data_IF_244024571117
#
_entry.id   IF_244024571117
#
_cell.length_a   1.000
_cell.length_b   1.000
_cell.length_c   1.000
_cell.angle_alpha   90.00
_cell.angle_beta   90.00
_cell.angle_gamma   90.00
#
_symmetry.space_group_name_H-M   'P 1'
#
loop_
_entity.id
_entity.type
_entity.pdbx_description
1 polymer ?
#
# COMPACT_ATOMS: atom_id res chain seq x y z
N UNK A 1 2.85 -25.20 -4.73
CA UNK A 1 1.97 -25.46 -3.55
C UNK A 1 2.65 -25.83 -2.50
N UNK A 2 2.60 -25.76 -1.18
CA UNK A 2 3.23 -26.12 -0.44
C UNK A 2 3.23 -27.57 0.57
N UNK A 3 4.43 -27.90 0.72
CA UNK A 3 4.55 -29.48 1.17
C UNK A 3 3.18 -29.55 2.16
N UNK A 4 2.89 -28.71 3.24
CA UNK A 4 2.07 -28.81 4.09
C UNK A 4 0.70 -29.39 3.70
N UNK A 5 0.36 -28.64 2.81
CA UNK A 5 -1.28 -29.17 1.39
C UNK A 5 -1.00 -30.32 1.12
N UNK A 6 -0.26 -30.91 0.72
CA UNK A 6 0.02 -32.46 0.17
C UNK A 6 0.38 -33.28 1.01
N UNK A 7 1.04 -33.25 2.37
CA UNK A 7 1.87 -34.06 2.91
C UNK A 7 0.57 -34.02 4.32
N UNK A 8 -0.51 -33.22 4.62
CA UNK A 8 -1.83 -33.14 5.52
C UNK A 8 -2.62 -34.48 5.42
N UNK A 9 -2.44 -35.17 6.47
CA UNK A 9 -3.16 -36.41 6.61
C UNK A 9 -4.97 -35.22 7.36
N UNK A 10 -4.62 -34.69 8.04
CA UNK A 10 -5.81 -33.71 8.55
C UNK A 10 -6.48 -32.85 8.19
N UNK A 11 -7.75 -32.35 8.12
CA UNK A 11 -8.13 -31.41 6.94
C UNK A 11 -7.71 -30.18 7.15
N UNK A 12 -7.13 -29.88 8.91
CA UNK A 12 -6.86 -28.58 9.08
C UNK A 12 -5.31 -28.25 9.93
N UNK A 13 -4.12 -28.49 9.09
CA UNK A 13 -2.77 -28.51 9.95
C UNK A 13 -2.50 -27.24 10.22
N UNK A 14 -2.36 -26.95 11.91
CA UNK A 14 -1.09 -25.98 11.99
C UNK A 14 0.12 -25.88 12.21
N UNK A 15 0.66 -25.88 11.26
CA UNK A 15 2.04 -25.73 11.35
C UNK A 15 2.82 -24.92 12.44
N UNK A 16 3.89 -25.71 12.65
CA UNK A 16 4.65 -24.82 13.80
C UNK A 16 5.07 -22.86 13.30
N UNK A 17 4.92 -22.55 14.20
CA UNK A 17 5.10 -20.80 13.58
C UNK A 17 6.26 -20.45 15.08
N UNK A 18 7.08 -19.32 14.33
CA UNK A 18 7.94 -18.89 14.95
C UNK A 18 7.06 -17.32 15.13
N UNK A 19 6.55 -16.38 16.58
CA UNK A 19 6.09 -15.36 16.93
C UNK A 19 6.99 -14.67 17.13
N UNK A 20 7.33 -13.48 16.52
CA UNK A 20 8.35 -12.22 17.39
C UNK A 20 7.23 -11.38 16.96
N UNK A 21 7.09 -10.16 18.12
CA UNK A 21 6.64 -8.83 18.36
C UNK A 21 7.35 -7.61 17.96
N UNK A 22 7.27 -7.09 16.32
CA UNK A 22 7.86 -5.87 16.77
C UNK A 22 7.89 -4.68 17.11
N UNK A 23 8.83 -4.07 18.13
CA UNK A 23 8.61 -2.93 18.61
C UNK A 23 9.24 -1.73 18.28
N UNK A 24 8.38 -0.61 17.70
CA UNK A 24 9.26 0.53 17.28
C UNK A 24 8.83 1.82 18.21
N UNK A 25 10.28 2.48 18.13
CA UNK A 25 9.80 3.91 19.30
C UNK A 25 8.79 4.39 18.50
N UNK A 26 8.24 5.01 18.98
CA UNK A 26 7.00 6.09 18.83
C UNK A 26 7.24 7.30 17.90
N UNK A 27 6.93 7.12 16.51
CA UNK A 27 7.56 8.57 15.86
C UNK A 27 6.42 9.68 16.38
N UNK A 28 7.00 10.99 15.98
CA UNK A 28 5.79 12.29 16.45
C UNK A 28 5.02 12.13 14.75
N UNK A 29 5.15 11.12 14.16
CA UNK A 29 4.09 11.49 12.75
C UNK A 29 4.09 12.82 11.76
N UNK A 30 3.18 13.10 11.79
CA UNK A 30 2.10 14.43 11.48
C UNK A 30 2.79 15.86 12.28
N UNK A 31 2.74 15.29 13.59
CA UNK A 31 3.18 16.45 14.64
C UNK A 31 4.30 16.72 14.12
N UNK A 32 5.68 16.13 14.43
CA UNK A 32 7.25 15.75 13.82
C UNK A 32 7.30 16.73 13.06
N UNK A 33 6.47 16.23 11.22
CA UNK A 33 6.53 17.38 9.74
C UNK A 33 5.78 18.64 10.21
N UNK A 34 5.06 18.67 10.91
CA UNK A 34 4.42 20.49 10.82
C UNK A 34 5.06 21.00 12.13
N UNK A 35 5.80 20.53 13.17
CA UNK A 35 7.10 21.51 14.01
C UNK A 35 8.15 21.70 13.28
N UNK A 36 8.65 21.03 12.14
CA UNK A 36 9.98 21.18 11.03
C UNK A 36 9.31 21.92 10.42
N UNK A 37 8.10 22.34 9.64
CA UNK A 37 7.54 22.99 9.20
C UNK A 37 7.58 24.41 9.28
N UNK A 38 7.04 24.46 10.79
CA UNK A 38 7.13 26.19 11.30
C UNK A 38 8.57 26.54 11.81
N UNK A 39 9.45 25.28 12.12
CA UNK A 39 10.95 25.99 11.90
C UNK A 39 11.83 26.62 10.91
N UNK A 40 11.18 25.52 9.52
CA UNK A 40 11.85 26.25 8.55
C UNK A 40 11.48 27.79 8.39
N UNK A 41 10.12 28.02 8.28
CA UNK A 41 9.64 29.43 8.09
C UNK A 41 10.29 30.25 9.14
N UNK A 42 9.81 30.13 10.77
CA UNK A 42 10.87 31.24 11.48
C UNK A 42 12.30 31.07 11.72
N UNK A 43 13.21 29.93 11.52
CA UNK A 43 14.12 29.90 12.04
C UNK A 43 15.06 29.55 10.78
N UNK A 44 14.13 28.91 9.30
CA UNK A 44 15.16 28.83 8.45
C UNK A 44 15.73 27.20 8.62
N UNK A 45 15.45 26.31 9.56
CA UNK A 45 15.74 25.17 9.56
C UNK A 45 15.58 24.24 8.06
N UNK A 46 16.14 23.50 7.66
CA UNK A 46 16.28 22.30 6.58
C UNK A 46 14.62 21.60 6.58
N UNK A 47 14.34 21.48 5.81
CA UNK A 47 12.88 20.86 5.57
C UNK A 47 12.62 19.13 5.41
N UNK A 48 12.46 18.59 6.54
CA UNK A 48 12.00 17.06 6.89
C UNK A 48 11.95 16.35 5.21
N UNK A 49 10.41 16.99 4.85
CA UNK A 49 9.86 16.46 3.92
C UNK A 49 9.68 17.46 2.99
N UNK A 50 10.69 18.05 1.90
CA UNK A 50 10.66 19.57 1.13
C UNK A 50 9.28 18.61 0.19
N UNK A 51 8.34 20.10 -0.64
CA UNK A 51 7.72 20.04 -1.59
C UNK A 51 8.08 19.17 -2.86
N UNK A 52 8.91 19.32 -3.43
CA UNK A 52 9.56 19.23 -4.77
C UNK A 52 9.75 17.82 -4.86
N UNK A 53 10.27 17.00 -3.67
CA UNK A 53 10.60 15.34 -3.80
C UNK A 53 9.01 14.79 -3.81
N UNK A 54 8.77 15.42 -3.68
CA UNK A 54 6.61 14.93 -4.03
C UNK A 54 6.83 14.41 -5.13
N UNK A 55 7.72 14.47 -6.23
CA UNK A 55 7.52 14.38 -7.64
C UNK A 55 8.17 13.08 -7.87
N UNK A 56 8.84 12.54 -6.64
CA UNK A 56 9.41 11.41 -6.20
C UNK A 56 8.57 10.23 -6.64
N UNK A 57 7.82 10.50 -5.46
CA UNK A 57 6.69 9.27 -5.03
C UNK A 57 5.72 9.49 -5.85
N UNK A 58 5.28 10.17 -6.48
CA UNK A 58 4.55 10.26 -7.85
C UNK A 58 5.01 9.66 -8.94
N UNK A 59 6.58 9.30 -9.13
CA UNK A 59 7.17 8.74 -9.89
C UNK A 59 6.86 7.19 -9.63
N UNK A 60 7.28 6.90 -8.34
CA UNK A 60 7.16 5.48 -7.47
C UNK A 60 5.63 4.70 -8.17
N UNK A 61 4.64 5.90 -7.62
CA UNK A 61 3.75 5.30 -7.96
C UNK A 61 2.92 4.84 -9.20
N UNK A 62 3.37 6.20 -10.32
CA UNK A 62 2.74 5.59 -11.67
C UNK A 62 3.43 4.24 -12.09
N UNK A 63 5.02 3.85 -11.67
CA UNK A 63 5.56 3.17 -11.55
C UNK A 63 5.28 2.01 -11.63
N UNK A 64 4.44 1.68 -10.34
CA UNK A 64 4.09 0.56 -9.89
C UNK A 64 2.45 0.31 -10.77
N UNK A 65 1.87 1.27 -10.82
CA UNK A 65 0.54 1.15 -12.15
C UNK A 65 0.91 0.47 -13.27
N UNK A 66 2.27 1.18 -13.60
CA UNK A 66 2.19 0.82 -14.68
C UNK A 66 2.81 -0.70 -15.25
N UNK A 67 3.70 -1.20 -14.35
CA UNK A 67 4.29 -2.62 -13.85
C UNK A 67 2.48 -3.12 -14.11
N UNK A 68 1.70 -3.09 -13.23
CA UNK A 68 0.47 -3.92 -13.08
C UNK A 68 -0.35 -3.95 -14.68
N UNK A 69 -0.10 -2.50 -15.56
CA UNK A 69 -0.99 -2.58 -16.45
C UNK A 69 -0.10 -3.29 -18.02
N UNK A 70 1.16 -3.63 -17.42
CA UNK A 70 2.12 -4.22 -18.62
C UNK A 70 2.04 -5.87 -18.47
N UNK A 71 1.13 -5.91 -17.42
CA UNK A 71 1.58 -7.42 -16.95
C UNK A 71 2.80 -8.03 -15.71
N UNK A 72 2.60 -6.98 -15.14
CA UNK A 72 3.56 -6.76 -13.73
C UNK A 72 5.03 -7.44 -13.70
N UNK A 73 5.28 -6.18 -14.88
CA UNK A 73 6.77 -6.34 -15.08
C UNK A 73 7.56 -5.15 -14.91
N UNK A 74 8.96 -5.37 -14.27
CA UNK A 74 9.90 -4.26 -13.76
C UNK A 74 9.95 -3.16 -14.72
N UNK A 75 9.65 -2.15 -13.52
CA UNK A 75 9.66 -0.68 -15.16
C UNK A 75 10.66 -0.35 -13.74
N UNK A 76 12.35 0.58 -14.64
CA UNK A 76 13.20 1.03 -14.76
C UNK A 76 12.58 2.63 -14.01
N UNK A 77 13.56 3.26 -13.28
CA UNK A 77 13.28 4.80 -12.83
C UNK A 77 14.41 5.84 -13.69
N UNK A 78 14.20 6.65 -14.23
CA UNK A 78 12.75 7.06 -14.34
C UNK A 78 12.23 6.46 -15.64
N UNK A 79 10.93 6.34 -15.63
CA UNK A 79 9.95 5.69 -16.54
C UNK A 79 9.38 6.83 -17.68
N UNK A 80 9.06 6.41 -18.88
CA UNK A 80 8.73 6.64 -19.74
C UNK A 80 7.39 7.30 -19.66
N UNK A 81 7.31 8.81 -19.54
CA UNK A 81 5.97 9.25 -18.96
C UNK A 81 4.75 9.45 -19.77
N UNK A 82 5.45 9.24 -21.31
CA UNK A 82 4.60 9.36 -22.49
C UNK A 82 3.55 7.82 -22.18
N UNK A 83 4.24 6.96 -21.80
CA UNK A 83 3.72 5.58 -21.78
C UNK A 83 2.78 5.68 -20.92
N UNK A 84 3.28 5.96 -19.93
CA UNK A 84 2.45 5.83 -18.84
C UNK A 84 0.84 6.90 -18.78
N UNK A 85 0.63 8.23 -19.59
CA UNK A 85 -0.23 9.00 -20.18
C UNK A 85 -0.85 8.07 -20.77
N UNK A 86 -0.49 7.33 -21.82
CA UNK A 86 -1.04 6.33 -22.97
C UNK A 86 -1.66 5.67 -22.57
N UNK A 87 -1.33 4.59 -21.55
CA UNK A 87 -2.20 3.87 -20.61
C UNK A 87 -3.10 3.84 -19.61
N UNK A 88 -3.01 5.36 -18.66
CA UNK A 88 -3.86 5.78 -18.35
C UNK A 88 -5.15 6.42 -18.99
N UNK A 89 -4.60 6.94 -20.32
CA UNK A 89 -5.88 7.40 -21.37
C UNK A 89 -6.98 6.57 -21.68
N UNK A 90 -6.35 5.03 -21.63
CA UNK A 90 -7.29 4.04 -21.95
C UNK A 90 -7.40 3.30 -20.51
N UNK A 91 -7.47 3.53 -19.43
CA UNK A 91 -8.42 3.50 -18.28
C UNK A 91 -9.46 3.97 -18.04
N UNK A 92 -9.23 5.63 -18.65
CA UNK A 92 -9.93 6.12 -18.32
C UNK A 92 -11.18 6.15 -19.41
N UNK A 93 -10.85 6.25 -20.61
CA UNK A 93 -11.68 5.45 -21.54
C UNK A 93 -12.69 4.08 -21.09
N UNK A 94 -11.88 3.33 -20.83
CA UNK A 94 -12.54 2.02 -20.09
C UNK A 94 -13.16 2.27 -18.31
N UNK A 95 -13.04 3.17 -17.80
CA UNK A 95 -13.92 3.51 -16.45
C UNK A 95 -15.30 3.52 -16.84
N UNK A 96 -16.13 2.75 -15.25
CA UNK A 96 -17.13 2.89 -15.59
C UNK A 96 -17.66 2.95 -13.89
N UNK A 97 -18.67 4.13 -13.71
CA UNK A 97 -18.97 4.34 -11.85
C UNK A 97 -19.22 3.23 -12.09
N UNK A 98 -18.72 2.60 -10.87
CA UNK A 98 -19.24 1.73 -9.70
C UNK A 98 -20.60 1.98 -9.29
N UNK A 99 -21.57 1.45 -9.55
CA UNK A 99 -22.65 1.39 -8.69
C UNK A 99 -22.81 0.89 -6.95
N UNK A 100 -22.79 1.51 -6.15
CA UNK A 100 -22.77 1.05 -4.64
C UNK A 100 -23.65 -0.29 -4.26
N UNK A 101 -24.40 -1.03 -4.64
CA UNK A 101 -24.48 -2.18 -4.04
C UNK A 101 -25.05 -1.89 -2.31
N UNK A 102 -25.71 -1.85 -2.32
CA UNK A 102 -25.95 -1.58 -0.40
C UNK A 102 -26.01 -3.08 -0.30
N UNK A 103 -24.68 -3.52 0.03
CA UNK A 103 -24.73 -4.70 0.85
C UNK A 103 -24.95 -4.87 2.45
N UNK A 104 -26.51 -5.04 2.60
CA UNK A 104 -26.92 -5.42 3.73
C UNK A 104 -25.90 -6.52 4.30
N UNK A 105 -24.83 -6.99 4.61
CA UNK A 105 -24.31 -7.64 5.73
C UNK A 105 -24.91 -8.11 7.08
N UNK A 106 -25.84 -8.82 7.27
CA UNK A 106 -26.80 -9.44 8.46
C UNK A 106 -25.97 -10.80 8.87
N UNK A 107 -24.60 -11.37 8.50
CA UNK A 107 -24.03 -12.33 9.21
C UNK A 107 -23.02 -11.56 9.96
N UNK A 108 -23.39 -12.27 11.53
CA UNK A 108 -22.22 -11.42 12.37
C UNK A 108 -21.54 -12.46 12.58
N UNK A 109 -21.29 -13.53 12.04
CA UNK A 109 -20.67 -14.52 11.83
C UNK A 109 -19.29 -14.63 11.68
N UNK A 110 -18.55 -13.76 11.27
CA UNK A 110 -17.10 -13.47 11.43
C UNK A 110 -16.71 -14.80 12.37
N UNK A 111 -16.52 -16.08 11.70
CA UNK A 111 -15.38 -16.91 12.52
C UNK A 111 -14.71 -16.10 13.45
N UNK A 112 -13.88 -17.49 14.37
CA UNK A 112 -13.05 -17.32 15.22
C UNK A 112 -11.31 -16.74 14.41
N UNK A 113 -11.36 -17.32 13.47
CA UNK A 113 -10.25 -16.94 12.16
C UNK A 113 -10.31 -15.35 12.11
N UNK A 114 -11.45 -14.47 12.71
CA UNK A 114 -11.25 -12.30 12.30
C UNK A 114 -11.36 -12.13 13.55
N UNK A 115 -11.02 -13.01 14.93
CA UNK A 115 -10.96 -11.93 16.22
C UNK A 115 -9.03 -11.62 16.65
N UNK A 116 -9.04 -10.33 16.38
CA UNK A 116 -7.89 -9.71 16.69
C UNK A 116 -7.96 -9.11 17.69
N UNK A 117 -7.60 -9.68 19.26
CA UNK A 117 -7.18 -9.28 20.07
C UNK A 117 -5.82 -7.95 19.82
N UNK A 118 -6.50 -6.44 20.04
CA UNK A 118 -5.79 -5.22 20.36
C UNK A 118 -5.02 -5.64 21.23
#
# INVERSE_FOLDING_TARGET
ERDICKNATEGFVSPETEYSEFTAEREDAHAGILKNFTGAILYGEELLSPGYDGINELMISNAAYLSQWTGNSRISLPFDTALFDSELSKKQQNSVIKESAAVSTNDKSCGGRWQVKW
#
